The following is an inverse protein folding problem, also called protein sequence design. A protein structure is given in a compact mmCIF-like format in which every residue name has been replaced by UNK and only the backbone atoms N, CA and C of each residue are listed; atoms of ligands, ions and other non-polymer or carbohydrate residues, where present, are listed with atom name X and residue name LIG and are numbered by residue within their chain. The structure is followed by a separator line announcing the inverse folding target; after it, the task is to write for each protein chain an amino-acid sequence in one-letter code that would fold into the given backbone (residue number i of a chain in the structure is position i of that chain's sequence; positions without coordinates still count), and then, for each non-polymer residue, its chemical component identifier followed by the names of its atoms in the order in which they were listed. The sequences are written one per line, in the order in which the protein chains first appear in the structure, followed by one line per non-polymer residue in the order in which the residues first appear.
data_IF_639937199487
#
_entry.id   IF_639937199487
#
_cell.length_a   1.000
_cell.length_b   1.000
_cell.length_c   1.000
_cell.angle_alpha   90.00
_cell.angle_beta   90.00
_cell.angle_gamma   90.00
#
_symmetry.space_group_name_H-M   'P 1'
#
loop_
_entity.id
_entity.type
_entity.pdbx_description
1 polymer ?
#
# COMPACT_ATOMS: atom_id res chain seq x y z
N UNK A 1 -16.02 -7.22 20.65
CA UNK A 1 -16.06 -7.67 18.87
C UNK A 1 -16.52 -6.13 18.75
N UNK A 2 -16.00 -5.17 18.61
CA UNK A 2 -16.37 -3.89 17.48
C UNK A 2 -16.65 -4.15 16.27
N UNK A 3 -18.14 -4.20 15.81
CA UNK A 3 -18.03 -4.14 14.41
C UNK A 3 -17.04 -3.39 13.35
N UNK A 4 -16.90 -4.06 12.37
CA UNK A 4 -15.75 -4.01 11.46
C UNK A 4 -15.68 -2.60 10.95
N UNK A 5 -15.09 -1.49 11.97
CA UNK A 5 -14.52 -0.04 11.13
C UNK A 5 -13.60 -0.74 10.30
N UNK A 6 -14.05 -0.77 8.83
CA UNK A 6 -13.10 -1.04 7.65
C UNK A 6 -12.32 0.63 7.28
N UNK A 7 -11.35 0.45 7.66
CA UNK A 7 -10.43 1.59 7.23
C UNK A 7 -9.69 1.49 5.95
N UNK A 8 -9.82 2.66 5.64
CA UNK A 8 -9.12 2.87 3.96
C UNK A 8 -7.08 3.80 4.29
N UNK A 9 -6.78 3.17 3.33
CA UNK A 9 -5.07 3.28 3.63
C UNK A 9 -4.76 3.68 2.80
N UNK A 10 -4.45 4.73 2.38
CA UNK A 10 -3.56 5.72 0.80
C UNK A 10 -2.03 6.22 1.49
N UNK A 11 -1.15 5.64 0.23
CA UNK A 11 0.00 5.90 0.71
C UNK A 11 0.45 6.84 -0.50
N UNK A 12 0.90 8.12 -0.43
CA UNK A 12 2.07 8.99 -1.71
C UNK A 12 3.63 8.62 -1.58
N UNK A 13 3.97 7.91 -2.57
CA UNK A 13 5.40 7.66 -2.65
C UNK A 13 6.25 8.32 -2.61
N UNK A 14 6.48 9.18 -1.71
CA UNK A 14 7.58 10.12 -1.55
C UNK A 14 9.16 10.02 -0.40
N UNK A 15 9.48 8.74 -0.81
CA UNK A 15 10.80 8.43 0.52
C UNK A 15 12.11 8.02 -0.73
N UNK A 16 13.14 8.79 -1.38
CA UNK A 16 14.07 8.23 -1.74
C UNK A 16 15.08 7.66 -0.30
N UNK A 17 15.04 6.54 -0.04
CA UNK A 17 16.55 6.15 0.64
C UNK A 17 17.08 5.29 -0.36
N UNK A 18 18.36 5.52 -0.80
CA UNK A 18 19.18 4.30 -1.04
C UNK A 18 19.91 3.64 -0.24
N UNK A 19 19.45 2.28 -0.32
CA UNK A 19 20.03 0.99 0.03
C UNK A 19 20.35 0.07 -0.67
N UNK A 20 22.14 0.31 -1.30
CA UNK A 20 22.40 -0.98 -2.17
C UNK A 20 22.41 -2.15 -0.81
N UNK A 21 21.46 -2.91 -0.92
CA UNK A 21 21.78 -4.19 -0.57
C UNK A 21 21.55 -5.49 -1.92
N UNK A 22 22.66 -5.75 -2.23
CA UNK A 22 22.78 -6.50 -3.62
C UNK A 22 22.49 -7.75 -2.40
N UNK A 23 20.92 -8.19 -2.77
CA UNK A 23 20.42 -9.62 -2.27
C UNK A 23 19.96 -10.11 -3.42
N UNK A 24 20.11 -11.33 -3.99
CA UNK A 24 19.94 -12.20 -4.79
C UNK A 24 18.39 -12.76 -4.88
N UNK A 25 17.34 -11.66 -5.13
CA UNK A 25 16.26 -12.40 -5.18
C UNK A 25 15.25 -12.29 -5.83
N UNK A 26 14.87 -13.58 -6.17
CA UNK A 26 13.55 -14.19 -6.86
C UNK A 26 12.68 -13.02 -6.94
N UNK A 27 12.59 -12.20 -7.91
CA UNK A 27 11.87 -11.31 -8.14
C UNK A 27 11.10 -11.98 -9.40
N UNK A 28 10.10 -12.49 -8.90
CA UNK A 28 8.65 -13.38 -9.94
C UNK A 28 8.50 -12.34 -11.02
N UNK A 29 8.68 -12.63 -12.93
CA UNK A 29 8.90 -12.09 -13.90
C UNK A 29 7.07 -11.53 -13.16
N UNK A 30 6.34 -12.08 -12.98
CA UNK A 30 5.06 -11.74 -12.40
C UNK A 30 4.62 -10.25 -12.05
N UNK A 31 5.79 -9.62 -11.54
CA UNK A 31 5.80 -8.50 -10.70
C UNK A 31 5.74 -7.06 -11.95
N UNK A 32 6.32 -7.63 -13.13
CA UNK A 32 7.13 -6.87 -14.44
C UNK A 32 5.92 -6.88 -15.03
N UNK A 33 4.94 -7.63 -15.18
CA UNK A 33 3.93 -7.75 -16.21
C UNK A 33 2.95 -6.11 -16.10
N UNK A 34 2.77 -5.45 -14.38
CA UNK A 34 2.10 -4.52 -14.47
C UNK A 34 2.57 -3.46 -15.16
N UNK A 35 3.69 -3.29 -15.49
CA UNK A 35 4.72 -1.84 -15.82
C UNK A 35 5.16 -1.88 -17.41
N UNK A 36 4.12 -3.21 -18.44
CA UNK A 36 4.79 -2.42 -19.78
C UNK A 36 5.39 -0.67 -19.90
N UNK A 37 6.38 -0.53 -20.89
CA UNK A 37 6.82 0.53 -21.07
C UNK A 37 6.00 1.46 -22.13
N UNK A 38 5.05 0.57 -23.10
CA UNK A 38 4.35 1.07 -24.37
C UNK A 38 2.96 0.87 -24.39
N UNK A 39 2.76 0.53 -23.11
CA UNK A 39 0.87 0.67 -22.88
C UNK A 39 0.36 1.79 -22.37
N UNK A 40 -0.65 2.76 -23.36
CA UNK A 40 -1.24 3.80 -22.72
C UNK A 40 -1.83 2.77 -21.44
N UNK A 41 -1.79 2.95 -20.19
CA UNK A 41 -2.40 2.44 -19.17
C UNK A 41 -3.88 1.59 -19.47
N UNK A 42 -3.90 0.66 -20.09
CA UNK A 42 -5.47 0.02 -20.27
C UNK A 42 -5.88 -0.24 -18.64
N UNK A 43 -6.73 0.53 -18.40
CA UNK A 43 -7.59 0.54 -16.83
C UNK A 43 -7.90 -0.61 -16.85
N UNK A 44 -8.35 -1.97 -17.34
CA UNK A 44 -8.49 -2.86 -17.16
C UNK A 44 -7.49 -3.89 -16.74
N UNK A 45 -6.38 -3.30 -16.77
CA UNK A 45 -4.93 -4.23 -16.30
C UNK A 45 -5.57 -3.76 -14.39
N UNK A 46 -6.08 -2.64 -14.02
CA UNK A 46 -5.50 -2.14 -12.65
C UNK A 46 -6.68 -3.35 -12.07
N UNK A 47 -5.73 -4.06 -10.80
CA UNK A 47 -6.82 -4.88 -10.19
C UNK A 47 -7.01 -3.82 -8.96
N UNK A 48 -8.32 -3.72 -9.37
CA UNK A 48 -8.69 -2.40 -7.97
C UNK A 48 -10.51 -3.38 -7.92
N UNK A 49 -10.88 -3.06 -6.52
CA UNK A 49 -12.42 -3.42 -6.32
C UNK A 49 -13.33 -2.53 -7.79
N UNK A 50 -14.32 -2.96 -8.25
CA UNK A 50 -15.00 -2.31 -9.18
C UNK A 50 -15.37 -1.35 -8.62
N UNK A 51 -16.25 -0.98 -7.31
CA UNK A 51 -16.95 0.19 -6.86
C UNK A 51 -15.72 1.15 -6.96
N UNK A 52 -14.30 1.38 -6.55
CA UNK A 52 -13.71 1.97 -6.76
C UNK A 52 -13.13 2.34 -8.21
N UNK A 53 -13.04 1.09 -8.88
CA UNK A 53 -12.50 1.37 -10.67
C UNK A 53 -13.65 2.50 -11.30
N UNK A 54 -14.90 2.41 -10.84
CA UNK A 54 -15.55 3.18 -11.11
C UNK A 54 -15.57 4.85 -10.94
N UNK A 55 -15.47 4.71 -9.31
CA UNK A 55 -15.22 6.43 -9.12
C UNK A 55 -13.39 6.95 -9.49
N UNK A 56 -12.75 6.25 -9.72
CA UNK A 56 -11.40 6.53 -10.22
C UNK A 56 -11.00 6.79 -11.22
N UNK A 57 -11.82 6.13 -11.86
CA UNK A 57 -11.73 6.27 -13.65
C UNK A 57 -10.97 7.51 -14.50
N UNK A 58 -11.63 8.73 -14.26
CA UNK A 58 -10.99 9.72 -14.27
C UNK A 58 -9.57 10.31 -14.08
N UNK A 59 -9.50 9.61 -12.69
CA UNK A 59 -7.98 10.05 -12.01
C UNK A 59 -6.87 9.50 -12.49
N UNK A 60 -7.43 8.13 -13.02
CA UNK A 60 -6.01 7.48 -13.95
C UNK A 60 -5.45 8.21 -15.37
N UNK A 61 -6.83 8.52 -15.74
CA UNK A 61 -6.42 9.22 -16.99
C UNK A 61 -5.62 10.48 -16.61
N UNK A 62 -5.59 11.14 -15.71
CA UNK A 62 -5.06 12.19 -15.29
C UNK A 62 -3.45 12.45 -15.83
N UNK A 63 -2.84 13.45 -16.25
CA UNK A 63 -1.08 13.59 -16.57
C UNK A 63 -0.26 13.30 -15.35
N UNK A 64 -1.11 13.53 -14.13
CA UNK A 64 -0.18 13.11 -12.60
C UNK A 64 0.17 11.42 -12.63
N UNK A 65 -1.04 10.66 -12.83
CA UNK A 65 -1.25 9.74 -12.82
C UNK A 65 -0.03 8.50 -13.71
N UNK A 66 -0.17 9.27 -15.06
CA UNK A 66 0.98 8.79 -16.03
C UNK A 66 2.56 8.93 -15.64
N UNK A 67 2.44 10.29 -14.79
CA UNK A 67 4.37 10.48 -14.24
C UNK A 67 4.31 9.87 -12.91
N UNK A 68 3.39 9.23 -12.31
CA UNK A 68 3.49 8.29 -11.01
C UNK A 68 3.74 7.22 -11.56
N UNK A 69 3.32 6.67 -13.10
CA UNK A 69 3.77 5.42 -13.36
C UNK A 69 5.26 5.53 -13.93
N UNK A 70 5.35 6.46 -14.86
CA UNK A 70 6.65 6.53 -15.42
C UNK A 70 7.86 6.42 -14.33
N UNK A 71 7.57 7.21 -13.20
CA UNK A 71 8.54 7.45 -12.36
C UNK A 71 8.72 5.90 -11.20
N UNK A 72 7.70 5.04 -11.14
CA UNK A 72 8.16 3.61 -10.72
C UNK A 72 8.73 2.59 -11.59
N UNK A 73 8.19 3.00 -12.92
CA UNK A 73 8.77 2.46 -13.74
C UNK A 73 10.43 2.44 -14.16
N UNK A 74 11.14 4.10 -13.85
CA UNK A 74 12.22 4.31 -13.90
C UNK A 74 12.96 3.32 -12.12
N UNK A 75 12.14 3.54 -11.26
CA UNK A 75 13.02 2.95 -10.21
C UNK A 75 12.80 1.31 -10.29
N UNK A 76 11.72 0.60 -10.62
CA UNK A 76 12.51 -0.83 -10.85
C UNK A 76 13.40 -0.88 -11.82
N UNK A 77 13.80 0.10 -12.97
CA UNK A 77 14.86 -0.49 -13.89
C UNK A 77 15.72 0.16 -13.60
N UNK A 78 16.13 1.16 -12.61
CA UNK A 78 17.36 1.24 -12.12
C UNK A 78 17.13 0.21 -10.57
N UNK A 79 16.66 -0.93 -10.57
CA UNK A 79 16.35 -2.55 -9.33
C UNK A 79 16.32 -1.33 -7.80
N UNK A 80 15.75 0.34 -7.66
CA UNK A 80 15.40 0.62 -6.67
C UNK A 80 14.05 -0.85 -5.89
N UNK A 81 14.55 -1.13 -4.62
CA UNK A 81 13.13 -1.63 -4.25
C UNK A 81 12.16 -0.81 -3.87
N UNK A 82 11.38 -1.40 -4.33
CA UNK A 82 9.76 -0.51 -4.20
C UNK A 82 8.73 -0.61 -3.20
N UNK A 83 8.33 -0.24 -2.00
CA UNK A 83 7.67 -0.54 -0.85
C UNK A 83 5.87 0.04 -1.36
N UNK A 84 4.32 -0.89 -0.66
CA UNK A 84 4.78 -2.17 -1.10
C UNK A 84 5.34 -2.57 -2.30
N UNK A 85 5.25 -3.95 -2.28
CA UNK A 85 5.57 -4.65 -3.41
C UNK A 85 4.25 -4.28 -4.44
N UNK A 86 4.33 -4.29 -5.72
CA UNK A 86 3.75 -3.99 -7.08
C UNK A 86 2.12 -4.61 -6.52
N UNK A 87 1.89 -6.25 -6.45
CA UNK A 87 0.22 -6.17 -6.53
C UNK A 87 -0.24 -5.66 -4.83
N UNK A 88 0.36 -5.31 -4.13
CA UNK A 88 0.00 -4.58 -2.58
C UNK A 88 -0.74 -3.21 -3.10
N UNK A 89 -0.13 -2.71 -4.02
CA UNK A 89 -0.17 -1.06 -3.83
C UNK A 89 -2.14 -0.85 -4.30
N UNK A 90 -2.64 -1.34 -4.31
CA UNK A 90 -4.34 -1.11 -4.19
C UNK A 90 -4.98 -2.15 -3.23
N UNK A 91 -3.93 -2.26 -2.63
CA UNK A 91 -5.13 -3.55 -1.34
C UNK A 91 -5.73 -2.39 -0.78
N UNK A 92 -5.77 -1.75 -0.05
CA UNK A 92 -6.79 -0.60 1.04
C UNK A 92 -7.93 -0.62 -0.03
N UNK A 93 -7.67 -0.35 -1.85
CA UNK A 93 -8.98 -0.22 -2.23
C UNK A 93 -9.60 -1.56 -2.43
N UNK A 94 -9.02 -2.84 -2.64
CA UNK A 94 -9.55 -4.28 -2.75
C UNK A 94 -10.17 -4.98 -1.17
N UNK A 95 -9.50 -4.17 -0.19
CA UNK A 95 -10.23 -4.89 1.23
C UNK A 95 -11.14 -4.24 1.77
N UNK A 96 -11.62 -2.88 0.84
CA UNK A 96 -12.75 -2.28 1.69
C UNK A 96 -13.85 -1.67 0.65
N UNK A 97 -14.93 -1.99 -0.52
CA UNK A 97 -15.83 -1.15 -1.45
C UNK A 97 -15.63 0.03 -1.40
N UNK A 98 -15.59 0.80 -1.83
CA UNK A 98 -16.16 2.27 -1.99
C UNK A 98 -17.40 2.27 -1.04
N UNK A 99 -18.58 2.02 -0.82
CA UNK A 99 -19.92 2.14 -0.41
C UNK A 99 -19.22 1.88 1.08
N UNK A 100 -18.49 0.97 1.68
CA UNK A 100 -18.36 0.46 2.65
C UNK A 100 -17.14 1.32 3.35
N UNK A 101 -16.87 2.10 2.46
CA UNK A 101 -15.91 3.35 3.31
C UNK A 101 -16.39 4.42 4.37
N UNK A 102 -16.15 4.15 5.27
CA UNK A 102 -16.82 4.95 6.41
C UNK A 102 -15.55 6.15 7.56
N UNK A 103 -14.21 5.44 7.53
CA UNK A 103 -13.21 6.59 7.65
C UNK A 103 -11.82 6.29 6.51
N UNK A 104 -11.06 6.84 6.45
CA UNK A 104 -9.92 7.09 5.19
C UNK A 104 -8.92 7.27 6.54
N UNK A 105 -8.11 6.65 6.61
CA UNK A 105 -6.61 7.13 7.11
C UNK A 105 -5.39 7.26 6.24
N UNK A 106 -4.96 7.67 6.11
CA UNK A 106 -3.49 8.49 5.30
C UNK A 106 -2.29 8.52 5.97
N UNK A 107 -1.06 7.74 5.66
CA UNK A 107 -0.14 7.73 6.01
C UNK A 107 0.58 8.58 5.40
N UNK A 108 1.78 8.94 5.98
CA UNK A 108 3.09 9.42 5.09
C UNK A 108 4.10 8.87 4.25
N UNK A 109 4.13 7.86 4.30
CA UNK A 109 4.79 6.80 3.97
C UNK A 109 4.76 5.45 4.17
N UNK A 110 5.16 4.50 3.21
CA UNK A 110 5.52 3.09 3.51
C UNK A 110 6.35 2.72 4.86
N UNK A 111 5.95 1.46 4.98
CA UNK A 111 7.10 1.13 6.09
C UNK A 111 8.43 1.12 5.03
N UNK A 112 9.80 0.98 5.19
CA UNK A 112 10.96 0.83 4.50
C UNK A 112 11.58 -0.70 4.96
N UNK A 113 10.66 -1.44 6.05
CA UNK A 113 11.67 -2.49 5.92
C UNK A 113 11.44 -3.77 5.49
N UNK A 114 11.71 -4.29 5.25
CA UNK A 114 11.74 -5.55 4.23
C UNK A 114 10.34 -6.89 4.56
N UNK A 115 9.67 -6.24 3.57
CA UNK A 115 8.31 -7.54 4.59
C UNK A 115 7.22 -6.42 5.49
N UNK A 116 7.89 -5.32 5.49
CA UNK A 116 6.64 -4.69 6.54
C UNK A 116 5.10 -3.79 5.72
N UNK A 117 5.60 -3.43 4.72
CA UNK A 117 4.34 -2.94 4.13
C UNK A 117 3.70 -4.04 3.13
N UNK A 118 2.66 -3.84 2.82
CA UNK A 118 1.34 -4.39 2.42
C UNK A 118 0.40 -3.95 2.36
N UNK A 119 0.75 -2.52 1.47
CA UNK A 119 -0.88 -1.52 1.36
C UNK A 119 -1.75 -1.20 2.50
N UNK A 120 -1.59 -1.56 3.25
CA UNK A 120 -2.31 -0.92 4.63
C UNK A 120 -1.59 0.10 5.25
N UNK A 121 -1.88 1.20 5.60
CA UNK A 121 -1.40 2.30 6.34
C UNK A 121 -0.92 1.87 8.32
N UNK A 122 0.00 1.95 8.69
CA UNK A 122 0.12 1.70 9.83
C UNK A 122 0.30 0.07 10.19
N UNK A 123 -0.52 -1.01 8.84
CA UNK A 123 -0.38 -2.46 9.56
C UNK A 123 0.98 -2.94 8.89
N UNK A 124 0.99 -4.51 9.09
CA UNK A 124 2.21 -5.14 8.99
C UNK A 124 1.48 -6.59 8.77
N UNK A 125 2.55 -7.35 7.76
CA UNK A 125 1.79 -8.63 7.99
C UNK A 125 2.10 -9.38 8.87
N UNK A 126 1.30 -10.68 8.93
CA UNK A 126 0.94 -11.47 10.27
C UNK A 126 2.49 -11.96 10.45
N UNK A 127 2.87 -11.77 11.64
CA UNK A 127 4.60 -12.57 12.54
C UNK A 127 5.65 -11.35 12.47
N UNK A 128 5.15 -10.07 11.37
CA UNK A 128 6.19 -9.37 11.52
C UNK A 128 5.91 -8.42 12.80
N UNK A 129 7.11 -7.72 13.29
CA UNK A 129 7.11 -7.05 14.56
C UNK A 129 6.46 -5.68 14.58
N UNK A 130 5.70 -5.73 15.29
CA UNK A 130 4.83 -4.58 15.77
C UNK A 130 5.56 -3.09 15.26
N UNK A 131 5.51 -2.22 14.17
CA UNK A 131 6.09 -1.17 14.50
C UNK A 131 5.60 0.04 15.24
N UNK A 132 6.56 0.85 15.68
CA UNK A 132 6.30 1.82 17.13
C UNK A 132 5.24 2.61 16.51
N UNK A 133 5.33 3.24 15.66
CA UNK A 133 3.53 4.10 14.85
C UNK A 133 2.96 3.35 15.22
N UNK A 134 2.37 2.07 15.14
CA UNK A 134 1.25 1.15 15.49
C UNK A 134 1.11 1.01 16.82
N UNK A 135 2.57 0.75 17.49
CA UNK A 135 2.33 0.39 19.45
C UNK A 135 1.97 1.69 19.90
N UNK A 136 2.10 3.17 19.15
CA UNK A 136 1.53 4.08 20.00
C UNK A 136 0.04 4.13 19.55
N UNK A 137 -0.32 3.92 18.31
CA UNK A 137 -1.95 3.56 18.22
C UNK A 137 -2.46 2.64 19.13
N UNK A 138 -1.76 1.46 19.15
CA UNK A 138 -2.40 0.41 20.23
C UNK A 138 -2.35 1.39 21.74
N UNK A 139 -1.30 2.10 22.35
CA UNK A 139 -1.17 2.46 23.40
C UNK A 139 -2.62 3.83 23.03
N UNK A 140 -3.01 3.94 22.46
CA UNK A 140 -3.91 5.64 22.66
C UNK A 140 -5.01 4.80 22.79
N UNK A 141 -5.21 3.56 22.28
CA UNK A 141 -6.78 3.14 21.98
C UNK A 141 -7.00 2.15 23.40
N UNK A 142 -5.81 2.04 24.27
CA UNK A 142 -5.69 0.96 25.66
C UNK A 142 -5.91 2.29 26.76
N UNK A 143 -5.35 3.53 26.15
CA UNK A 143 -5.27 4.86 27.20
C UNK A 143 -6.76 5.66 27.19
N UNK A 144 -7.39 5.96 25.88
CA UNK A 144 -8.59 6.00 25.55
C UNK A 144 -9.92 5.79 25.85
N UNK A 145 -9.59 4.58 25.11
CA UNK A 145 -11.29 3.35 24.93
C UNK A 145 -11.03 2.20 26.17
N UNK A 146 -10.08 1.98 26.69
CA UNK A 146 -9.73 1.04 26.91
C UNK A 146 -9.75 -0.34 26.70
N UNK A 147 -9.43 -0.51 25.34
CA UNK A 147 -9.36 -1.53 24.26
C UNK A 147 -7.67 -2.05 24.87
N UNK A 148 -7.77 -3.46 24.82
CA UNK A 148 -6.61 -4.17 25.13
C UNK A 148 -5.39 -4.22 23.48
N UNK A 149 -4.40 -3.97 23.28
CA UNK A 149 -3.55 -4.58 22.09
C UNK A 149 -3.80 -5.51 21.31
N UNK A 150 -4.08 -5.64 20.87
CA UNK A 150 -3.75 -6.70 19.60
C UNK A 150 -2.37 -7.58 19.71
N UNK A 151 -2.28 -8.84 19.58
CA UNK A 151 -1.07 -9.49 20.16
C UNK A 151 -0.44 -9.30 17.87
N UNK A 152 -0.99 -8.86 16.99
CA UNK A 152 -0.62 -8.46 15.73
C UNK A 152 -0.05 -7.13 15.54
N UNK A 153 0.28 -7.03 14.26
CA UNK A 153 0.27 -5.95 13.03
C UNK A 153 -0.24 -5.93 12.53
N UNK A 154 -1.16 -6.84 12.02
CA UNK A 154 -2.19 -6.77 10.86
C UNK A 154 -3.85 -6.34 11.10
N UNK A 155 -3.73 -5.11 10.72
CA UNK A 155 -5.01 -4.24 11.08
C UNK A 155 -6.06 -5.23 10.20
#
# INVERSE_FOLDING_TARGET
MLPYCKFFFIFFPLARKKQITILENNTKKSDFLFFSPNSIMNIDQISIDPSWKQVLLSEFQKPYFAGIKAFLLKEFQAWYTVFPAGKDIFRAFNETPFDEVKVVILGQDPYHGVGEAHGLSFSVPEGVKIPPSLRNIYKELKTDLGIEPASSGNL
#
